data_IF_878289151353
#
_entry.id   IF_878289151353
#
_cell.length_a   1.000
_cell.length_b   1.000
_cell.length_c   1.000
_cell.angle_alpha   90.00
_cell.angle_beta   90.00
_cell.angle_gamma   90.00
#
_symmetry.space_group_name_H-M   'P 1'
#
loop_
_entity.id
_entity.type
_entity.pdbx_description
1 polymer ?
#
# COMPACT_ATOMS: atom_id res chain seq x y z
N UNK A 1 -10.07 -16.41 -17.46
CA UNK A 1 -9.55 -17.13 -18.55
C UNK A 1 -8.33 -17.83 -18.39
N UNK A 2 -7.50 -17.30 -18.07
CA UNK A 2 -5.69 -17.52 -17.06
C UNK A 2 -5.83 -18.55 -16.19
N UNK A 3 -6.83 -18.56 -14.88
CA UNK A 3 -6.54 -19.66 -14.08
C UNK A 3 -7.16 -20.59 -14.29
N UNK A 4 -8.34 -21.10 -15.41
CA UNK A 4 -8.52 -21.84 -16.29
C UNK A 4 -7.93 -22.57 -17.19
N UNK A 5 -6.91 -22.49 -17.58
CA UNK A 5 -5.73 -22.44 -18.30
C UNK A 5 -4.29 -22.99 -17.53
N UNK A 6 -4.61 -23.11 -16.28
CA UNK A 6 -3.50 -23.46 -14.95
C UNK A 6 -2.78 -22.70 -14.59
N UNK A 7 -2.63 -21.18 -15.25
CA UNK A 7 -1.91 -20.14 -14.81
C UNK A 7 -2.55 -19.46 -13.58
N UNK A 8 -2.22 -20.01 -12.66
CA UNK A 8 -2.89 -19.73 -10.95
C UNK A 8 -1.70 -18.71 -10.48
N UNK A 9 -1.06 -18.15 -10.89
CA UNK A 9 -0.10 -16.88 -10.63
C UNK A 9 -0.32 -15.92 -11.56
N UNK A 10 -1.00 -14.84 -10.79
CA UNK A 10 -1.11 -13.43 -12.11
C UNK A 10 -1.17 -12.45 -11.38
N UNK A 11 -0.39 -11.44 -12.02
CA UNK A 11 0.12 -10.26 -11.90
C UNK A 11 -0.42 -9.58 -12.80
N UNK A 12 -1.24 -8.34 -13.29
CA UNK A 12 -1.43 -7.47 -14.31
C UNK A 12 -1.56 -6.41 -14.12
N UNK A 13 -1.73 -5.41 -15.51
CA UNK A 13 -2.01 -4.43 -14.55
C UNK A 13 -2.66 -3.49 -15.50
N UNK A 14 -3.37 -2.11 -15.81
CA UNK A 14 -3.89 -1.65 -16.72
C UNK A 14 -3.92 -0.22 -15.96
N UNK A 15 -3.87 0.76 -17.19
CA UNK A 15 -3.67 2.62 -17.13
C UNK A 15 -4.29 2.43 -18.29
N UNK A 16 -5.69 3.83 -17.78
CA UNK A 16 -6.88 3.90 -18.97
C UNK A 16 -7.99 4.78 -18.05
N UNK A 17 -8.79 5.46 -18.77
CA UNK A 17 -10.08 5.92 -18.25
C UNK A 17 -10.91 5.27 -17.95
N UNK A 18 -11.73 5.94 -16.50
CA UNK A 18 -12.59 5.37 -15.94
C UNK A 18 -14.31 6.14 -15.75
N UNK A 19 -14.99 5.81 -15.95
CA UNK A 19 -16.57 6.77 -16.62
C UNK A 19 -17.54 6.32 -15.22
N UNK A 20 -17.75 8.10 -14.79
CA UNK A 20 -18.69 7.96 -13.87
C UNK A 20 -19.78 8.92 -14.17
N UNK A 21 -19.77 9.07 -15.69
CA UNK A 21 -21.34 9.09 -16.50
C UNK A 21 -20.61 9.92 -17.87
N UNK A 22 -21.80 10.34 -18.62
CA UNK A 22 -21.62 10.20 -19.70
C UNK A 22 -20.48 11.91 -20.40
N UNK A 23 -20.61 12.90 -19.87
CA UNK A 23 -19.99 13.93 -19.63
C UNK A 23 -18.19 14.19 -19.62
N UNK A 24 -17.38 14.48 -20.27
CA UNK A 24 -16.01 14.77 -20.48
C UNK A 24 -15.55 14.24 -19.38
N UNK A 25 -15.85 15.39 -18.14
CA UNK A 25 -15.42 15.84 -16.88
C UNK A 25 -15.52 14.90 -16.15
N UNK A 26 -16.89 13.75 -16.40
CA UNK A 26 -16.84 12.53 -15.46
C UNK A 26 -15.93 11.49 -16.16
N UNK A 27 -14.92 11.47 -16.58
CA UNK A 27 -13.84 10.91 -17.63
C UNK A 27 -12.90 10.67 -16.22
N UNK A 28 -12.26 9.99 -15.50
CA UNK A 28 -11.19 10.05 -14.74
C UNK A 28 -10.07 9.13 -15.44
N UNK A 29 -8.73 9.47 -15.12
CA UNK A 29 -7.83 8.71 -15.68
C UNK A 29 -7.32 7.59 -14.49
N UNK A 30 -6.73 6.35 -14.25
CA UNK A 30 -7.00 5.21 -13.64
C UNK A 30 -5.43 4.30 -13.75
N UNK A 31 -4.87 3.98 -13.12
CA UNK A 31 -3.71 3.15 -12.95
C UNK A 31 -4.54 1.72 -12.21
N UNK A 32 -5.02 0.39 -12.29
CA UNK A 32 -5.60 -0.45 -11.56
C UNK A 32 -4.41 -1.82 -12.04
N UNK A 33 -4.12 -2.33 -10.66
CA UNK A 33 -3.68 -4.04 -10.49
C UNK A 33 -3.99 -4.45 -9.80
N UNK A 34 -4.00 -6.36 -10.53
CA UNK A 34 -4.76 -7.04 -9.57
C UNK A 34 -3.30 -8.18 -9.35
N UNK A 35 -3.23 -8.85 -8.67
CA UNK A 35 -2.71 -10.26 -8.07
C UNK A 35 -3.24 -11.35 -7.79
N UNK A 36 -3.15 -12.35 -8.00
CA UNK A 36 -3.55 -13.94 -7.39
C UNK A 36 -2.71 -14.99 -7.68
N UNK A 37 -2.94 -15.95 -6.88
CA UNK A 37 -2.09 -16.96 -6.80
C UNK A 37 -1.10 -17.21 -5.40
N UNK A 38 0.33 -17.37 -6.04
CA UNK A 38 1.63 -17.27 -4.86
C UNK A 38 2.46 -16.21 -5.29
N UNK A 39 2.87 -15.35 -4.45
CA UNK A 39 4.14 -14.36 -4.56
C UNK A 39 5.01 -14.93 -5.55
N UNK A 40 5.66 -15.94 -5.18
CA UNK A 40 6.44 -16.18 -6.44
C UNK A 40 6.54 -17.75 -6.86
N UNK A 41 6.89 -18.31 -7.92
CA UNK A 41 6.99 -19.76 -8.47
C UNK A 41 7.42 -20.76 -7.30
N UNK A 42 7.51 -21.69 -7.14
CA UNK A 42 8.62 -22.52 -6.35
C UNK A 42 9.61 -22.83 -6.78
N UNK A 43 10.24 -22.41 -5.78
CA UNK A 43 11.54 -22.44 -5.98
C UNK A 43 12.23 -23.08 -4.65
N UNK A 44 13.76 -23.74 -4.53
CA UNK A 44 14.35 -24.11 -3.70
C UNK A 44 14.82 -23.56 -2.45
N UNK A 45 14.58 -22.23 -3.00
CA UNK A 45 15.31 -21.01 -1.86
C UNK A 45 14.32 -20.78 -0.94
N UNK A 46 12.84 -20.74 -1.41
CA UNK A 46 12.38 -19.67 -0.90
C UNK A 46 10.83 -20.48 -0.64
N UNK A 47 10.45 -20.44 0.15
CA UNK A 47 8.95 -20.71 0.24
C UNK A 47 8.34 -19.87 -0.60
N UNK A 48 7.12 -20.99 -0.73
CA UNK A 48 6.28 -20.10 -1.87
C UNK A 48 4.75 -19.96 -0.62
N UNK A 49 4.20 -18.68 -0.56
CA UNK A 49 3.20 -18.22 -0.04
C UNK A 49 2.03 -17.66 -1.07
N UNK A 50 1.06 -17.71 -0.62
CA UNK A 50 0.12 -16.82 -0.97
C UNK A 50 0.29 -15.54 -0.95
N UNK A 51 -0.26 -14.89 -1.95
CA UNK A 51 -0.11 -12.99 -2.58
C UNK A 51 -1.32 -12.53 -1.10
N UNK A 52 -0.52 -11.68 -0.28
CA UNK A 52 -1.52 -11.31 0.67
C UNK A 52 -1.95 -9.66 0.35
N UNK A 53 -2.46 -8.83 1.27
CA UNK A 53 -3.12 -7.27 1.19
C UNK A 53 -1.53 -6.56 1.17
N UNK A 54 -0.88 -6.92 2.22
CA UNK A 54 0.42 -6.25 2.10
C UNK A 54 1.04 -6.44 0.46
N UNK A 55 1.39 -7.53 0.20
CA UNK A 55 1.75 -7.50 -1.39
C UNK A 55 1.09 -6.22 -2.29
N UNK A 56 -0.32 -6.69 -2.33
CA UNK A 56 -0.78 -5.25 -3.05
C UNK A 56 -1.19 -3.71 -2.73
N UNK A 57 -0.90 -3.67 -1.53
CA UNK A 57 -0.75 -2.96 -0.98
C UNK A 57 0.80 -1.84 -1.39
N UNK A 58 1.55 -2.82 -1.00
CA UNK A 58 3.39 -2.52 -1.52
C UNK A 58 3.20 -2.09 -3.30
N UNK A 59 2.56 -2.73 -4.36
CA UNK A 59 2.74 -2.51 -5.37
C UNK A 59 1.77 -1.00 -5.76
N UNK A 60 0.67 -1.03 -5.06
CA UNK A 60 0.22 0.34 -5.10
C UNK A 60 1.00 1.38 -4.48
N UNK A 61 1.64 1.60 -3.28
CA UNK A 61 2.40 2.49 -3.11
C UNK A 61 3.46 2.78 -3.90
N UNK A 62 4.52 1.64 -4.42
CA UNK A 62 5.79 1.67 -5.16
C UNK A 62 4.81 2.52 -6.77
N UNK A 63 3.80 2.79 -7.11
CA UNK A 63 3.15 2.70 -8.01
C UNK A 63 3.41 4.51 -7.52
N UNK A 64 2.61 4.64 -6.65
CA UNK A 64 2.59 5.97 -6.24
C UNK A 64 3.90 7.21 -6.10
N UNK A 65 5.36 6.07 -5.74
CA UNK A 65 6.51 6.17 -5.41
C UNK A 65 6.81 6.75 -6.84
N UNK A 66 6.74 5.52 -7.56
CA UNK A 66 7.40 6.18 -9.05
C UNK A 66 7.02 7.58 -9.66
N UNK A 67 6.01 8.33 -9.42
CA UNK A 67 4.86 9.36 -9.52
C UNK A 67 5.23 10.51 -8.79
N UNK A 68 6.20 10.39 -7.52
CA UNK A 68 7.25 11.25 -6.82
C UNK A 68 6.32 11.50 -5.57
N UNK A 69 4.76 10.53 -5.29
CA UNK A 69 4.41 10.52 -3.87
C UNK A 69 5.30 10.18 -3.18
N UNK A 70 5.29 10.38 -1.95
CA UNK A 70 5.89 9.96 -0.90
C UNK A 70 5.20 9.12 0.64
N UNK A 71 5.40 8.04 0.32
CA UNK A 71 4.75 7.04 1.40
C UNK A 71 4.06 7.57 2.77
N UNK A 72 5.39 8.23 3.09
CA UNK A 72 5.51 8.56 4.38
C UNK A 72 4.40 10.06 4.52
N UNK A 73 3.51 10.53 3.68
CA UNK A 73 2.66 11.57 3.95
C UNK A 73 1.33 10.47 3.49
N UNK A 74 1.50 9.70 3.38
CA UNK A 74 0.17 8.64 3.08
C UNK A 74 -0.73 8.31 4.08
N UNK A 75 -1.86 8.44 4.74
CA UNK A 75 -2.50 7.84 5.50
C UNK A 75 -3.59 6.40 5.09
N UNK A 76 -3.97 6.06 6.04
CA UNK A 76 -5.06 4.87 5.56
C UNK A 76 -6.49 5.14 5.84
N UNK A 77 -6.83 4.60 5.20
CA UNK A 77 -9.01 4.94 6.20
C UNK A 77 -9.48 3.69 5.82
N UNK A 78 -10.71 3.37 6.56
CA UNK A 78 -11.32 2.24 6.25
C UNK A 78 -12.20 2.18 5.00
N UNK A 79 -13.14 3.42 4.62
CA UNK A 79 -13.96 3.87 3.89
C UNK A 79 -12.79 3.52 2.63
N UNK A 80 -13.84 2.11 2.10
CA UNK A 80 -13.69 1.32 0.78
C UNK A 80 -15.31 1.13 -0.01
N UNK A 81 -15.03 1.21 -1.04
CA UNK A 81 -16.22 0.68 -1.56
C UNK A 81 -16.71 -0.69 -2.05
N UNK A 82 -18.11 -0.81 -1.86
CA UNK A 82 -18.57 -2.17 -1.61
C UNK A 82 -18.06 -3.32 -2.14
N UNK A 83 -16.85 -3.41 -3.61
CA UNK A 83 -16.53 -4.48 -4.04
C UNK A 83 -15.00 -4.76 -3.97
N UNK A 84 -14.95 -4.03 -2.37
CA UNK A 84 -13.41 -4.15 -1.55
C UNK A 84 -13.84 -4.92 -0.39
N UNK A 85 -13.29 -5.82 0.08
CA UNK A 85 -13.37 -6.77 1.09
C UNK A 85 -13.37 -5.88 2.46
N UNK A 86 -14.42 -5.82 3.30
CA UNK A 86 -14.75 -4.52 4.89
C UNK A 86 -13.46 -4.90 5.48
N UNK A 87 -12.95 -5.47 5.76
CA UNK A 87 -11.62 -5.91 6.91
C UNK A 87 -10.43 -6.15 5.77
N UNK A 88 -10.48 -6.36 4.91
CA UNK A 88 -9.05 -6.66 4.03
C UNK A 88 -9.01 -5.62 2.91
N UNK A 89 -9.28 -4.56 3.22
CA UNK A 89 -8.50 -3.52 2.25
C UNK A 89 -8.74 -2.18 2.86
N UNK A 90 -8.27 -1.35 2.35
CA UNK A 90 -8.19 -0.13 2.61
C UNK A 90 -8.14 1.48 1.39
N UNK A 91 -8.26 2.39 1.70
CA UNK A 91 -8.45 3.98 0.81
C UNK A 91 -7.22 4.62 1.43
N UNK A 92 -6.39 4.49 0.19
CA UNK A 92 -4.77 5.72 0.35
C UNK A 92 -5.39 6.92 0.21
N UNK A 93 -4.90 7.78 1.15
CA UNK A 93 -5.12 8.99 1.07
C UNK A 93 -3.95 9.80 1.35
N UNK A 94 -3.88 11.30 0.55
CA UNK A 94 -3.07 12.28 1.06
C UNK A 94 -3.41 13.45 1.35
N UNK A 95 -3.61 13.58 3.33
CA UNK A 95 -4.51 14.50 3.62
C UNK A 95 -5.65 13.69 3.57
N UNK A 96 -6.39 15.15 3.38
CA UNK A 96 -8.17 14.74 3.00
C UNK A 96 -8.42 14.13 1.43
N UNK A 97 -7.25 13.70 0.45
CA UNK A 97 -7.00 13.53 -0.91
C UNK A 97 -7.14 12.77 -1.04
N UNK A 98 -8.60 11.62 -1.52
CA UNK A 98 -8.48 10.23 -1.84
C UNK A 98 -7.47 10.14 -3.25
N UNK A 99 -6.59 9.14 -3.04
CA UNK A 99 -5.04 8.95 -3.85
C UNK A 99 -5.93 7.11 -4.76
N UNK A 100 -6.65 6.75 -3.56
CA UNK A 100 -7.20 5.42 -4.34
C UNK A 100 -7.39 4.09 -3.57
N UNK A 101 -7.50 3.47 -3.51
CA UNK A 101 -8.10 2.05 -3.05
C UNK A 101 -7.41 0.93 -3.25
N UNK A 102 -7.02 -0.26 -1.72
CA UNK A 102 -6.25 -1.51 -2.40
C UNK A 102 -6.78 -2.42 -1.33
N UNK A 103 -6.42 -3.67 -1.81
CA UNK A 103 -7.15 -4.80 -0.43
C UNK A 103 -7.97 -6.11 -1.56
N UNK A 104 -8.16 -7.18 -1.30
CA UNK A 104 -8.60 -8.26 -1.39
C UNK A 104 -10.79 -7.55 -2.16
N UNK A 105 -10.71 -8.34 -3.18
CA UNK A 105 -12.00 -8.25 -3.60
C UNK A 105 -12.90 -8.98 -3.22
N UNK A 106 -14.33 -7.93 -2.77
CA UNK A 106 -15.24 -9.39 -1.77
C UNK A 106 -15.68 -10.10 -2.03
N UNK A 107 -15.95 -11.29 -1.19
CA UNK A 107 -16.00 -12.45 -1.42
C UNK A 107 -17.03 -13.37 -2.77
N UNK A 108 -18.32 -12.45 -3.06
CA UNK A 108 -19.04 -12.56 -3.84
C UNK A 108 -18.30 -12.40 -5.22
N UNK A 109 -17.62 -11.81 -5.91
CA UNK A 109 -16.26 -11.76 -6.99
C UNK A 109 -15.71 -12.68 -7.23
N UNK A 110 -15.39 -12.86 -5.87
CA UNK A 110 -13.81 -14.23 -5.71
C UNK A 110 -14.59 -15.22 -6.07
N UNK A 111 -15.45 -16.04 -5.41
CA UNK A 111 -16.60 -16.55 -5.25
C UNK A 111 -16.89 -17.49 -6.93
N UNK A 112 -17.30 -15.82 -8.00
CA UNK A 112 -17.71 -16.16 -8.84
C UNK A 112 -16.29 -16.86 -10.25
N UNK A 113 -15.20 -16.31 -9.54
CA UNK A 113 -13.70 -16.34 -10.65
C UNK A 113 -13.23 -17.66 -9.63
N UNK A 114 -13.64 -18.49 -8.82
CA UNK A 114 -12.96 -19.19 -7.85
C UNK A 114 -11.77 -19.21 -7.61
N UNK A 115 -11.26 -17.78 -7.72
CA UNK A 115 -10.04 -17.40 -6.99
C UNK A 115 -9.61 -16.21 -5.96
N UNK A 116 -9.14 -16.38 -5.38
CA UNK A 116 -9.03 -15.24 -4.54
C UNK A 116 -8.17 -14.03 -4.86
N UNK A 117 -8.56 -12.84 -5.39
CA UNK A 117 -8.29 -11.52 -5.92
C UNK A 117 -7.90 -10.53 -5.35
N UNK A 118 -6.81 -10.03 -5.04
CA UNK A 118 -6.10 -8.84 -4.63
C UNK A 118 -5.95 -8.10 -5.84
N UNK A 119 -6.36 -6.44 -5.81
CA UNK A 119 -6.08 -5.42 -6.68
C UNK A 119 -6.25 -4.14 -5.90
N UNK A 120 -5.28 -3.32 -6.52
CA UNK A 120 -5.73 -1.57 -5.96
C UNK A 120 -5.82 -0.76 -7.24
N UNK A 121 -6.36 0.31 -7.20
CA UNK A 121 -6.79 1.54 -8.23
C UNK A 121 -6.28 2.94 -7.79
N UNK A 122 -5.89 3.38 -8.94
CA UNK A 122 -4.63 4.58 -8.20
C UNK A 122 -5.63 5.80 -8.90
N UNK A 123 -6.15 6.68 -8.87
CA UNK A 123 -6.68 8.17 -9.88
C UNK A 123 -6.07 9.14 -9.69
N UNK A 124 -5.21 9.18 -11.06
CA UNK A 124 -4.25 10.15 -11.81
C UNK A 124 -5.12 11.62 -11.22
N UNK A 125 -6.29 12.18 -11.73
CA UNK A 125 -6.68 13.29 -11.61
C UNK A 125 -6.52 13.77 -10.50
N UNK A 126 -6.34 13.22 -9.00
CA UNK A 126 -6.44 13.40 -7.64
C UNK A 126 -4.52 13.99 -7.27
N UNK A 127 -4.05 12.99 -8.12
CA UNK A 127 -2.55 13.51 -7.53
C UNK A 127 -2.19 15.16 -7.40
N UNK A 128 -1.02 15.44 -6.63
CA UNK A 128 -0.85 17.34 -6.73
C UNK A 128 0.15 17.05 -8.16
N UNK A 129 -0.07 18.05 -8.80
CA UNK A 129 0.28 18.69 -9.50
C UNK A 129 1.51 19.29 -9.80
N UNK A 130 1.78 19.24 -8.18
CA UNK A 130 3.23 20.12 -8.18
C UNK A 130 3.94 19.46 -7.02
N UNK A 131 4.58 18.11 -7.98
CA UNK A 131 4.94 16.60 -7.65
C UNK A 131 6.58 17.42 -7.98
N UNK A 132 6.77 18.02 -6.71
CA UNK A 132 8.76 18.59 -6.60
C UNK A 132 9.23 16.91 -6.94
N UNK A 133 10.06 16.82 -7.89
CA UNK A 133 10.64 15.99 -7.84
C UNK A 133 12.16 16.32 -6.32
N UNK A 134 12.06 14.97 -5.67
CA UNK A 134 12.92 15.30 -4.83
C UNK A 134 14.22 15.25 -5.24
N UNK A 135 15.47 16.52 -5.19
CA UNK A 135 16.68 16.73 -5.42
C UNK A 135 17.07 15.04 -5.09
N UNK A 136 18.20 13.90 -6.34
CA UNK A 136 18.59 13.30 -5.46
C UNK A 136 19.21 13.62 -4.38
N UNK A 137 19.13 13.21 -3.18
CA UNK A 137 20.00 13.16 -2.23
C UNK A 137 20.90 12.56 -2.12
N UNK A 138 22.20 13.30 -2.28
CA UNK A 138 23.65 13.10 -2.83
C UNK A 138 23.61 11.94 -1.13
N UNK A 139 24.03 10.41 -1.04
CA UNK A 139 24.70 10.22 -0.25
C UNK A 139 25.52 10.67 0.50
N UNK A 140 25.33 10.87 1.74
CA UNK A 140 25.68 11.25 2.93
C UNK A 140 26.37 9.80 3.52
N UNK A 141 27.38 9.68 3.98
CA UNK A 141 27.66 8.27 4.73
C UNK A 141 27.21 9.03 6.06
N UNK A 142 26.69 7.95 7.15
CA UNK A 142 27.13 8.28 8.61
C UNK A 142 28.24 8.14 9.27
N UNK A 143 28.35 9.25 9.80
CA UNK A 143 29.47 8.98 10.63
C UNK A 143 29.47 8.22 12.25
N UNK A 144 28.72 8.39 12.43
CA UNK A 144 27.74 7.43 14.07
C UNK A 144 27.62 5.99 13.35
N UNK A 145 28.28 4.89 14.36
CA UNK A 145 27.01 3.65 14.13
C UNK A 145 25.64 3.66 14.61
N UNK A 146 24.53 2.82 13.77
CA UNK A 146 23.07 2.91 14.60
C UNK A 146 23.31 1.91 15.50
N UNK A 147 22.14 2.65 16.49
CA UNK A 147 21.91 1.32 17.80
C UNK A 147 20.35 1.22 17.24
N UNK A 148 20.31 -0.02 17.43
CA UNK A 148 18.81 -1.03 17.65
C UNK A 148 18.23 -1.06 19.23
N UNK A 149 16.86 -0.48 19.09
CA UNK A 149 16.52 -0.78 20.36
C UNK A 149 14.26 -1.60 20.44
N UNK A 150 14.74 -2.64 20.84
CA UNK A 150 13.33 -2.69 20.88
C UNK A 150 12.05 -2.36 21.94
N UNK A 151 11.16 -2.14 21.70
CA UNK A 151 10.16 -1.48 22.46
C UNK A 151 8.81 -2.15 22.56
N UNK A 152 8.39 -2.72 23.62
CA UNK A 152 7.06 -3.33 23.73
C UNK A 152 5.86 -2.43 24.16
N UNK A 153 4.93 -2.22 23.71
CA UNK A 153 3.76 -1.11 23.98
C UNK A 153 2.51 -1.89 24.35
N UNK A 154 1.36 -1.78 25.48
CA UNK A 154 0.18 -2.40 25.74
C UNK A 154 -0.60 -1.02 25.12
N UNK A 155 -0.97 -1.64 24.26
CA UNK A 155 -2.05 -0.55 23.39
C UNK A 155 -3.73 -1.02 22.95
N UNK A 156 -4.65 -0.17 23.48
CA UNK A 156 -5.89 -0.47 23.14
C UNK A 156 -6.03 -0.76 22.01
N UNK A 157 -6.94 -1.98 21.32
CA UNK A 157 -7.43 -2.06 20.17
C UNK A 157 -7.87 -1.41 18.91
N UNK A 158 -8.44 -0.28 19.46
CA UNK A 158 -8.61 0.66 18.25
C UNK A 158 -7.30 1.36 17.87
N UNK A 159 -6.62 1.29 18.83
CA UNK A 159 -5.02 2.54 18.38
C UNK A 159 -4.32 1.48 17.07
N UNK A 160 -4.51 2.07 16.42
CA UNK A 160 -3.45 1.71 15.04
C UNK A 160 -2.18 1.72 14.98
N UNK A 161 -1.74 0.67 14.38
CA UNK A 161 -0.11 0.38 14.22
C UNK A 161 0.36 1.76 13.67
N UNK A 162 -0.07 2.12 12.96
CA UNK A 162 0.41 3.48 12.23
C UNK A 162 0.68 5.05 13.14
N UNK A 163 -0.88 4.79 13.61
CA UNK A 163 -0.67 5.92 15.24
C UNK A 163 0.19 5.95 16.34
N UNK A 164 1.09 4.44 16.31
CA UNK A 164 2.09 4.39 17.51
C UNK A 164 3.54 5.28 16.82
N UNK A 165 3.72 4.03 15.57
CA UNK A 165 4.68 4.98 14.64
C UNK A 165 4.91 5.92 14.43
N UNK A 166 4.00 6.73 14.22
CA UNK A 166 4.08 8.28 14.20
C UNK A 166 4.36 8.94 15.36
N UNK A 167 3.41 8.49 16.24
CA UNK A 167 4.25 9.25 17.60
C UNK A 167 5.45 9.28 18.33
N UNK A 168 5.92 7.93 17.47
CA UNK A 168 7.37 7.33 18.06
C UNK A 168 8.34 8.91 17.06
N UNK A 169 7.91 8.67 15.77
CA UNK A 169 8.82 9.63 14.86
C UNK A 169 8.68 11.19 15.13
N UNK A 170 7.41 11.63 15.59
CA UNK A 170 7.13 12.81 16.57
C UNK A 170 7.90 13.25 17.41
N UNK A 171 8.28 11.94 18.31
CA UNK A 171 8.71 12.05 19.86
C UNK A 171 10.26 12.21 19.39
N UNK A 172 10.88 11.79 18.90
CA UNK A 172 12.46 11.63 18.93
C UNK A 172 13.01 12.56 17.82
N UNK A 173 11.94 13.08 16.41
CA UNK A 173 12.48 14.40 15.77
C UNK A 173 12.06 15.66 16.89
N UNK A 174 11.95 15.29 17.99
CA UNK A 174 11.96 16.67 18.64
C UNK A 174 13.02 16.72 19.22
N UNK A 175 14.51 15.77 19.41
CA UNK A 175 15.46 15.57 20.28
C UNK A 175 16.63 15.61 19.43
N UNK A 176 17.05 17.08 19.58
CA UNK A 176 18.37 17.63 18.53
C UNK A 176 19.34 16.53 18.65
N UNK A 177 19.62 15.43 19.16
CA UNK A 177 21.17 14.98 19.13
C UNK A 177 20.56 13.31 19.02
N UNK A 178 19.37 13.16 18.30
CA UNK A 178 18.94 11.71 17.99
C UNK A 178 18.88 12.01 16.50
N UNK A 179 19.31 10.79 15.65
CA UNK A 179 19.03 10.99 14.32
C UNK A 179 18.20 9.88 13.78
N UNK A 180 16.97 9.67 13.67
CA UNK A 180 16.09 8.57 13.20
C UNK A 180 16.45 8.14 12.37
N UNK A 181 16.91 6.50 11.89
CA UNK A 181 17.08 5.98 10.65
C UNK A 181 15.74 5.52 10.14
N UNK A 182 14.93 4.21 11.27
CA UNK A 182 13.81 3.26 10.81
C UNK A 182 13.14 3.30 12.31
N UNK A 183 11.53 3.12 11.87
CA UNK A 183 10.78 2.54 13.12
C UNK A 183 9.97 1.20 12.33
N UNK A 184 10.53 0.19 12.80
CA UNK A 184 9.15 -0.98 12.06
C UNK A 184 8.59 -1.57 13.80
N UNK A 185 7.32 -2.05 13.08
CA UNK A 185 6.76 -2.92 13.86
C UNK A 185 7.29 -4.76 13.49
N UNK A 186 7.35 -5.70 14.26
CA UNK A 186 7.78 -6.54 13.95
C UNK A 186 7.38 -7.47 14.74
N UNK A 187 6.52 -7.19 16.12
CA UNK A 187 5.85 -8.19 16.08
C UNK A 187 4.62 -7.92 16.98
N UNK A 188 3.40 -8.59 16.87
CA UNK A 188 2.44 -8.34 17.30
C UNK A 188 1.71 -9.32 18.33
N UNK A 189 1.31 -9.31 19.43
CA UNK A 189 0.78 -10.23 20.42
C UNK A 189 -0.39 -10.06 20.56
N UNK A 190 -1.25 -10.54 20.71
CA UNK A 190 -2.91 -10.76 20.98
C UNK A 190 -2.88 -12.17 22.25
#
# INVERSE_FOLDING_TARGET
>A
KNSKKGLKNSGLFEVGPIYYGHREEEQLTCSAGIRSGNVSSRHWSNDTREVDIYDIKKDAYKALEAVGISNNNLNLDKDVPIWYHPGRSGAIKLGKILLGYFGELHPIYSNKYGIRLLCFELFHDNFPKSLKKKPNKNFIPYSLMPIKRDFAFLVDIEISSSEIVDSIKKSLNSVNYIELMEVNVFDIYK
#
